data_IF_010568293159
#
_entry.id   IF_010568293159
#
_cell.length_a   1.000
_cell.length_b   1.000
_cell.length_c   1.000
_cell.angle_alpha   90.00
_cell.angle_beta   90.00
_cell.angle_gamma   90.00
#
_symmetry.space_group_name_H-M   'P 1'
#
loop_
_entity.id
_entity.type
_entity.pdbx_description
1 polymer ?
#
# COMPACT_ATOMS: atom_id res chain seq x y z
N UNK A 1 12.25 25.78 -0.29
CA UNK A 1 11.81 24.30 -0.66
C UNK A 1 12.07 23.75 -2.30
N UNK A 2 12.86 22.90 -2.65
CA UNK A 2 12.08 22.74 -4.09
C UNK A 2 10.76 21.75 -4.18
N UNK A 3 10.33 22.08 -5.86
CA UNK A 3 9.33 21.27 -5.84
C UNK A 3 9.37 20.02 -5.67
N UNK A 4 10.17 19.26 -5.41
CA UNK A 4 10.53 17.93 -5.25
C UNK A 4 10.43 17.67 -3.81
N UNK A 5 11.45 18.64 -2.72
CA UNK A 5 11.36 18.12 -1.22
C UNK A 5 9.41 19.13 -0.84
N UNK A 6 8.43 19.86 -1.51
CA UNK A 6 7.18 20.15 -1.62
C UNK A 6 6.63 19.28 -1.68
N UNK A 7 6.68 18.61 -2.62
CA UNK A 7 6.03 16.79 -3.05
C UNK A 7 6.17 15.98 -2.00
N UNK A 8 7.68 15.89 -1.29
CA UNK A 8 7.97 14.59 -0.08
C UNK A 8 7.12 15.10 0.94
N UNK A 9 7.34 16.69 1.32
CA UNK A 9 6.01 17.25 2.28
C UNK A 9 4.98 16.95 2.62
N UNK A 10 4.22 17.30 1.13
CA UNK A 10 3.21 17.09 1.22
C UNK A 10 2.21 15.41 1.24
N UNK A 11 2.95 14.56 0.83
CA UNK A 11 3.19 13.31 1.00
C UNK A 11 3.18 12.57 2.36
N UNK A 12 4.33 13.12 3.24
CA UNK A 12 4.61 12.56 4.41
C UNK A 12 2.85 13.34 4.97
N UNK A 13 2.51 14.58 4.70
CA UNK A 13 1.81 15.25 6.11
C UNK A 13 0.33 14.44 5.73
N UNK A 14 0.09 14.06 4.44
CA UNK A 14 -1.27 13.19 4.10
C UNK A 14 -1.14 12.34 4.91
N UNK A 15 0.09 11.30 4.93
CA UNK A 15 0.36 10.08 5.29
C UNK A 15 0.01 10.30 7.04
N UNK A 16 0.54 11.20 7.67
CA UNK A 16 0.38 11.63 9.40
C UNK A 16 -1.25 11.90 9.35
N UNK A 17 -1.85 12.94 8.75
CA UNK A 17 -3.33 13.06 8.92
C UNK A 17 -3.95 11.79 8.48
N UNK A 18 -3.72 11.07 7.64
CA UNK A 18 -4.61 9.63 7.13
C UNK A 18 -4.54 8.41 8.54
N UNK A 19 -3.27 8.46 8.84
CA UNK A 19 -3.27 7.67 10.27
C UNK A 19 -3.67 8.02 11.44
N UNK A 20 -3.70 9.45 11.41
CA UNK A 20 -4.62 10.04 12.83
C UNK A 20 -5.64 10.28 12.77
N UNK A 21 -6.24 10.53 11.57
CA UNK A 21 -7.84 9.82 11.23
C UNK A 21 -8.40 8.71 11.28
N UNK A 22 -7.80 7.50 11.24
CA UNK A 22 -7.96 6.56 11.09
C UNK A 22 -8.19 6.13 12.17
N UNK A 23 -7.05 6.47 13.68
CA UNK A 23 -7.21 6.19 15.06
C UNK A 23 -8.08 7.05 15.62
N UNK A 24 -8.37 8.00 15.59
CA UNK A 24 -9.77 8.96 16.03
C UNK A 24 -10.96 8.45 15.46
N UNK A 25 -11.41 8.07 14.13
CA UNK A 25 -12.44 7.37 13.45
C UNK A 25 -12.64 6.54 14.16
N UNK A 26 -11.89 5.56 14.42
CA UNK A 26 -11.79 4.16 15.08
C UNK A 26 -12.20 4.58 16.54
N UNK A 27 -11.41 4.94 17.15
CA UNK A 27 -11.69 5.33 18.83
C UNK A 27 -13.17 6.14 19.16
N UNK A 28 -13.88 6.89 17.91
CA UNK A 28 -14.75 7.64 17.99
C UNK A 28 -15.66 6.59 17.68
N UNK A 29 -16.09 5.68 16.29
CA UNK A 29 -17.12 4.87 16.76
C UNK A 29 -17.08 3.56 17.72
N UNK A 30 -16.21 3.46 18.48
CA UNK A 30 -16.07 2.72 19.54
C UNK A 30 -16.94 3.21 20.84
N UNK A 31 -16.49 5.22 20.98
CA UNK A 31 -17.52 5.34 21.83
C UNK A 31 -18.65 6.10 21.79
N UNK A 32 -18.49 5.70 20.39
CA UNK A 32 -20.30 6.17 19.98
C UNK A 32 -21.09 4.56 19.92
N UNK A 33 -20.53 3.39 19.65
CA UNK A 33 -21.48 2.25 20.16
C UNK A 33 -21.19 1.93 21.43
N UNK A 34 -20.04 2.49 22.42
CA UNK A 34 -20.94 2.07 23.93
C UNK A 34 -21.64 2.98 23.84
N UNK A 35 -22.26 4.07 23.79
CA UNK A 35 -22.85 4.91 23.89
C UNK A 35 -24.28 4.94 23.87
N UNK A 36 -24.30 4.41 22.14
CA UNK A 36 -25.70 3.98 21.74
C UNK A 36 -26.29 2.51 22.61
N UNK A 37 -25.37 1.74 22.99
CA UNK A 37 -25.73 0.66 23.56
C UNK A 37 -25.92 1.06 25.40
N UNK A 38 -25.41 1.89 25.74
CA UNK A 38 -25.91 2.48 27.26
C UNK A 38 -27.11 3.27 27.06
N UNK A 39 -27.51 4.01 26.09
CA UNK A 39 -28.66 4.66 25.81
C UNK A 39 -30.19 3.31 25.58
N UNK A 40 -29.66 2.44 24.36
CA UNK A 40 -30.65 1.52 24.84
C UNK A 40 -30.95 0.58 25.63
N UNK A 41 -29.96 0.04 26.57
CA UNK A 41 -29.94 -0.68 27.77
C UNK A 41 -30.78 0.41 28.73
N UNK A 42 -30.65 1.74 28.91
CA UNK A 42 -31.55 2.71 29.76
C UNK A 42 -32.96 2.37 29.21
N UNK A 43 -32.90 2.87 28.20
CA UNK A 43 -34.56 2.52 26.98
C UNK A 43 -35.70 1.54 27.66
N UNK A 44 -34.52 -0.01 27.86
CA UNK A 44 -34.88 -0.99 27.90
C UNK A 44 -35.73 -1.06 29.43
N UNK A 45 -34.68 -0.65 30.80
CA UNK A 45 -35.07 -0.52 31.63
C UNK A 45 -35.98 0.29 32.14
N UNK A 46 -36.47 1.57 31.29
CA UNK A 46 -37.70 2.46 31.88
C UNK A 46 -38.96 1.54 31.74
N UNK A 47 -38.68 0.14 30.60
CA UNK A 47 -39.92 -0.66 30.75
C UNK A 47 -41.16 0.43 29.71
N UNK A 48 -40.45 0.64 28.56
CA UNK A 48 -41.56 1.10 27.68
C UNK A 48 -42.32 0.51 27.53
N UNK A 49 -43.27 0.84 26.89
CA UNK A 49 -44.65 0.28 26.08
C UNK A 49 -44.01 -0.56 24.64
N UNK A 50 -44.69 -1.97 24.03
CA UNK A 50 -44.84 -2.29 23.08
C UNK A 50 -44.52 -1.22 21.98
N UNK A 51 -45.75 -0.47 21.65
CA UNK A 51 -45.27 0.53 20.66
C UNK A 51 -44.40 1.04 20.26
N UNK A 52 -43.65 1.91 21.61
CA UNK A 52 -42.89 2.86 21.72
C UNK A 52 -41.29 1.96 21.55
N UNK A 53 -41.42 0.66 21.74
CA UNK A 53 -40.21 -0.02 21.55
C UNK A 53 -40.01 -0.28 19.81
N UNK A 54 -41.03 -0.64 19.49
CA UNK A 54 -41.14 -1.37 17.83
C UNK A 54 -40.79 0.21 17.37
N UNK A 55 -40.58 1.14 18.03
CA UNK A 55 -40.47 2.34 16.98
C UNK A 55 -39.06 2.55 17.09
N UNK A 56 -38.32 2.95 18.35
CA UNK A 56 -37.41 3.24 18.33
C UNK A 56 -36.07 2.23 19.02
N UNK A 57 -36.22 1.13 18.95
CA UNK A 57 -35.23 -0.12 19.10
C UNK A 57 -34.58 -0.26 17.54
N UNK A 58 -35.40 -0.58 16.90
CA UNK A 58 -34.41 -0.72 14.96
C UNK A 58 -33.86 0.22 14.90
N UNK A 59 -34.31 1.26 15.42
CA UNK A 59 -33.17 3.20 15.15
C UNK A 59 -32.17 2.65 15.57
N UNK A 60 -32.54 2.43 17.04
CA UNK A 60 -30.59 2.17 17.28
C UNK A 60 -29.72 1.07 17.27
N UNK A 61 -30.79 0.16 17.33
CA UNK A 61 -30.04 -1.45 16.59
C UNK A 61 -29.01 -1.42 15.37
N UNK A 62 -29.85 -0.56 14.48
CA UNK A 62 -29.05 -0.10 13.12
C UNK A 62 -28.31 0.41 12.79
N UNK A 63 -28.24 1.59 14.41
CA UNK A 63 -26.90 2.53 14.16
C UNK A 63 -25.87 1.88 14.59
N UNK A 64 -26.27 0.81 15.76
CA UNK A 64 -24.73 0.08 16.36
C UNK A 64 -24.35 -0.73 15.18
N UNK A 65 -25.26 -1.88 14.35
CA UNK A 65 -24.98 -2.69 13.78
C UNK A 65 -24.20 -1.98 12.76
N UNK A 66 -24.37 -0.44 11.78
CA UNK A 66 -23.88 -0.28 11.27
C UNK A 66 -22.19 0.51 11.55
N UNK A 67 -22.14 1.14 12.67
CA UNK A 67 -20.82 1.69 13.64
C UNK A 67 -20.15 0.12 13.33
N UNK A 68 -20.71 -1.13 14.05
CA UNK A 68 -19.88 -2.42 13.95
C UNK A 68 -19.27 -2.80 12.23
N UNK A 69 -20.04 -2.89 11.58
CA UNK A 69 -19.96 -3.19 10.20
C UNK A 69 -18.89 -2.47 9.73
N UNK A 70 -18.70 -0.84 10.32
CA UNK A 70 -17.51 -0.33 9.69
C UNK A 70 -16.06 -0.48 10.27
N UNK A 71 -16.49 -1.25 11.53
CA UNK A 71 -15.08 -1.67 12.73
C UNK A 71 -14.80 -3.06 12.22
N UNK A 72 -15.51 -3.81 11.57
CA UNK A 72 -14.92 -4.77 11.22
C UNK A 72 -14.41 -4.91 9.86
N UNK A 73 -15.17 -4.32 8.84
CA UNK A 73 -14.75 -3.91 7.54
C UNK A 73 -13.37 -3.33 7.75
N UNK A 74 -12.90 -2.34 8.37
CA UNK A 74 -11.60 -1.71 8.88
C UNK A 74 -10.42 -2.54 9.12
N UNK A 75 -10.95 -3.75 9.86
CA UNK A 75 -10.08 -5.10 10.41
C UNK A 75 -10.21 -6.13 9.30
N UNK A 76 -11.10 -6.48 8.55
CA UNK A 76 -10.77 -6.84 7.26
C UNK A 76 -9.90 -6.56 6.30
N UNK A 77 -9.82 -5.01 6.32
CA UNK A 77 -9.10 -4.53 5.02
C UNK A 77 -7.34 -4.86 6.05
N UNK A 78 -7.15 -4.52 6.92
CA UNK A 78 -5.87 -4.71 7.64
C UNK A 78 -5.66 -6.08 7.89
N UNK A 79 -6.30 -6.94 7.98
CA UNK A 79 -5.81 -8.72 7.79
C UNK A 79 -5.83 -8.84 6.32
N UNK A 80 -5.89 -8.15 5.67
CA UNK A 80 -5.86 -8.77 4.14
C UNK A 80 -6.11 -9.60 3.53
N UNK A 81 -7.71 -10.24 3.78
CA UNK A 81 -8.37 -10.98 4.12
C UNK A 81 -9.38 -11.13 2.93
N UNK A 82 -9.37 -11.36 1.41
CA UNK A 82 -10.40 -11.34 0.33
C UNK A 82 -11.68 -11.83 0.98
N UNK A 83 -12.57 -11.53 1.33
CA UNK A 83 -14.13 -11.67 1.90
C UNK A 83 -15.06 -12.52 0.64
N UNK A 84 -13.89 -13.34 0.31
CA UNK A 84 -15.06 -14.04 -1.01
C UNK A 84 -15.45 -15.43 -0.63
N UNK A 85 -15.38 -16.02 0.69
CA UNK A 85 -15.63 -17.53 0.86
C UNK A 85 -16.58 -17.50 2.38
N UNK A 86 -16.83 -16.86 3.27
CA UNK A 86 -17.48 -16.69 4.87
C UNK A 86 -17.75 -16.18 5.38
N UNK A 87 -18.43 -15.15 4.97
CA UNK A 87 -19.12 -14.23 5.88
C UNK A 87 -18.86 -13.90 7.20
N UNK A 88 -17.76 -14.16 7.53
CA UNK A 88 -17.11 -14.20 8.77
C UNK A 88 -16.60 -12.53 9.47
N UNK A 89 -17.21 -12.31 10.47
CA UNK A 89 -17.56 -10.92 10.79
C UNK A 89 -16.92 -10.83 12.96
N UNK A 90 -16.29 -11.81 13.04
CA UNK A 90 -15.89 -12.27 14.18
C UNK A 90 -14.11 -11.08 14.48
N UNK A 91 -14.08 -10.04 15.44
CA UNK A 91 -13.62 -9.04 15.36
C UNK A 91 -12.12 -9.74 16.19
N UNK A 92 -12.02 -10.77 16.54
CA UNK A 92 -11.20 -11.70 17.48
C UNK A 92 -10.63 -12.72 16.46
N UNK A 93 -11.09 -13.53 15.59
CA UNK A 93 -10.47 -14.12 14.60
C UNK A 93 -10.04 -13.67 13.67
N UNK A 94 -10.58 -12.21 12.88
CA UNK A 94 -9.39 -11.08 12.04
C UNK A 94 -8.63 -10.49 12.73
N UNK A 95 -8.39 -10.71 14.33
CA UNK A 95 -6.97 -10.12 14.51
C UNK A 95 -6.06 -11.55 15.29
N UNK A 96 -6.71 -12.55 15.16
CA UNK A 96 -5.33 -13.74 14.90
C UNK A 96 -4.85 -14.03 14.01
N UNK A 97 -5.89 -13.78 12.83
CA UNK A 97 -5.38 -14.15 11.21
C UNK A 97 -4.07 -13.23 10.84
N UNK A 98 -4.42 -11.99 11.02
CA UNK A 98 -3.46 -11.07 10.82
C UNK A 98 -2.08 -10.72 11.68
N UNK A 99 -2.10 -11.56 13.16
CA UNK A 99 -1.07 -11.92 13.83
C UNK A 99 -0.41 -13.02 12.97
N UNK A 100 -0.98 -14.52 12.68
CA UNK A 100 -0.43 -15.21 11.84
C UNK A 100 0.18 -15.05 10.91
N UNK A 101 -0.68 -14.35 10.20
CA UNK A 101 0.28 -13.19 8.81
C UNK A 101 1.37 -12.98 9.29
N UNK A 102 1.58 -12.02 9.94
CA UNK A 102 3.02 -11.14 10.64
C UNK A 102 3.94 -11.88 10.88
N UNK A 103 3.22 -13.25 11.73
CA UNK A 103 4.79 -14.26 12.18
C UNK A 103 5.22 -14.82 10.39
N UNK A 104 4.33 -15.21 9.52
CA UNK A 104 4.55 -16.38 8.42
C UNK A 104 5.64 -15.31 7.39
N UNK A 105 4.95 -13.75 7.59
CA UNK A 105 5.98 -13.04 6.71
C UNK A 105 7.21 -12.85 7.23
N UNK A 106 7.60 -13.06 8.63
CA UNK A 106 8.90 -13.13 9.38
C UNK A 106 9.72 -14.22 9.07
N UNK A 107 10.98 -13.63 8.80
CA UNK A 107 11.98 -15.06 8.45
C UNK A 107 12.73 -14.94 9.26
N UNK A 108 12.53 -16.35 10.22
CA UNK A 108 12.98 -16.66 11.43
C UNK A 108 14.53 -17.60 11.46
N UNK A 109 14.78 -18.23 9.98
CA UNK A 109 15.96 -18.53 9.85
C UNK A 109 15.98 -18.42 8.37
N UNK A 110 17.22 -18.42 8.46
CA UNK A 110 17.56 -18.86 6.87
C UNK A 110 19.22 -19.94 6.90
N UNK A 111 19.00 -20.23 5.75
CA UNK A 111 20.43 -21.70 5.84
C UNK A 111 21.38 -20.81 5.00
N UNK A 112 23.10 -20.88 5.33
CA UNK A 112 23.94 -20.43 5.05
C UNK A 112 24.11 -21.68 3.99
N UNK A 113 24.53 -21.09 2.24
CA UNK A 113 24.20 -21.88 1.16
C UNK A 113 25.86 -22.66 1.40
N UNK A 114 26.81 -21.82 1.76
CA UNK A 114 28.01 -21.94 1.79
C UNK A 114 28.30 -22.91 3.13
N UNK A 115 28.10 -23.16 4.39
CA UNK A 115 28.08 -23.66 5.26
C UNK A 115 27.09 -24.59 5.74
N UNK A 116 26.21 -24.21 5.76
CA UNK A 116 24.73 -25.04 5.55
C UNK A 116 24.04 -24.92 6.71
N UNK A 117 24.56 -24.03 7.31
CA UNK A 117 24.80 -23.63 8.82
C UNK A 117 22.79 -22.87 8.81
N UNK A 118 22.29 -23.10 9.67
CA UNK A 118 21.31 -22.45 9.77
C UNK A 118 20.97 -21.26 11.03
N UNK A 119 20.97 -20.50 10.34
CA UNK A 119 21.33 -19.03 11.34
C UNK A 119 19.65 -18.10 11.94
N UNK A 120 19.30 -17.51 13.07
CA UNK A 120 18.45 -17.86 13.64
C UNK A 120 18.27 -16.20 14.10
N UNK A 121 19.59 -15.23 14.58
CA UNK A 121 19.81 -14.39 15.30
C UNK A 121 19.58 -13.00 13.94
N UNK A 122 18.66 -12.02 14.74
CA UNK A 122 18.44 -10.93 13.57
C UNK A 122 19.76 -10.00 13.00
N UNK A 123 20.45 -10.34 13.64
CA UNK A 123 21.76 -9.55 13.46
C UNK A 123 22.43 -10.63 12.35
N UNK A 124 22.81 -11.53 12.48
CA UNK A 124 22.90 -12.56 11.49
C UNK A 124 22.78 -12.78 9.91
N UNK A 125 20.65 -12.99 10.62
CA UNK A 125 19.70 -12.69 9.49
C UNK A 125 20.07 -11.63 8.41
N UNK A 126 20.74 -10.59 9.08
CA UNK A 126 20.84 -9.35 7.99
C UNK A 126 22.24 -8.89 7.35
N UNK A 127 23.42 -9.71 8.03
CA UNK A 127 24.23 -9.59 7.36
C UNK A 127 24.44 -11.05 6.08
N UNK A 128 23.85 -11.74 6.48
CA UNK A 128 23.62 -13.03 5.64
C UNK A 128 22.83 -12.39 4.26
N UNK A 129 22.08 -11.41 4.38
CA UNK A 129 21.25 -11.33 3.73
C UNK A 129 21.80 -9.89 2.23
N UNK A 130 22.35 -9.59 2.85
CA UNK A 130 23.19 -8.50 2.40
C UNK A 130 24.37 -9.17 1.88
N UNK A 131 25.26 -9.51 2.17
CA UNK A 131 26.11 -10.38 1.56
C UNK A 131 25.67 -10.98 0.60
N UNK A 132 24.61 -11.69 0.60
CA UNK A 132 24.15 -12.70 -0.55
C UNK A 132 23.70 -11.76 -1.71
N UNK A 133 23.33 -10.69 -1.09
CA UNK A 133 22.57 -9.87 -2.87
C UNK A 133 23.18 -9.21 -3.03
N UNK A 134 24.38 -8.35 -2.09
CA UNK A 134 25.87 -7.71 -3.06
C UNK A 134 26.77 -8.70 -3.63
N UNK A 135 26.77 -10.17 -4.08
CA UNK A 135 27.00 -11.02 -4.48
C UNK A 135 26.30 -11.21 -5.61
N UNK A 136 25.10 -11.11 -5.46
CA UNK A 136 23.99 -11.98 -6.38
C UNK A 136 23.79 -10.34 -8.09
N UNK A 137 24.26 -8.94 -7.05
CA UNK A 137 24.06 -7.77 -7.77
C UNK A 137 25.43 -7.24 -7.92
N UNK A 138 26.31 -8.13 -7.60
CA UNK A 138 27.56 -8.07 -8.38
C UNK A 138 28.14 -8.22 -9.71
N UNK A 139 28.68 -7.35 -10.27
CA UNK A 139 28.94 -7.07 -11.73
C UNK A 139 29.75 -8.10 -12.33
N UNK A 140 29.00 -9.31 -12.54
CA UNK A 140 29.43 -10.48 -13.72
C UNK A 140 30.46 -9.50 -14.64
N UNK A 141 31.68 -10.73 -14.86
CA UNK A 141 32.19 -9.51 -16.38
C UNK A 141 31.19 -10.37 -17.36
N UNK A 142 31.16 -9.51 -18.12
CA UNK A 142 30.66 -9.79 -19.43
C UNK A 142 31.65 -9.24 -20.83
N UNK A 143 31.68 -10.83 -21.10
CA UNK A 143 32.61 -10.44 -22.98
C UNK A 143 32.17 -9.46 -23.43
N UNK A 144 33.12 -8.33 -23.81
CA UNK A 144 32.62 -7.33 -25.38
C UNK A 144 32.71 -7.96 -25.98
N UNK A 145 33.08 -9.19 -26.65
CA UNK A 145 32.67 -9.93 -27.56
C UNK A 145 30.96 -9.93 -27.98
N UNK A 146 30.77 -10.65 -26.77
CA UNK A 146 29.05 -11.30 -26.48
C UNK A 146 28.34 -9.38 -26.77
N UNK A 147 28.77 -8.66 -25.93
CA UNK A 147 27.96 -6.99 -25.93
C UNK A 147 27.95 -6.89 -27.26
N UNK A 148 29.18 -6.99 -28.25
CA UNK A 148 29.02 -6.45 -29.86
C UNK A 148 28.36 -7.25 -30.74
N UNK A 149 28.40 -8.67 -30.50
CA UNK A 149 27.42 -10.06 -31.42
C UNK A 149 25.93 -9.22 -30.58
N UNK A 150 25.64 -8.97 -29.33
CA UNK A 150 23.88 -8.66 -28.89
C UNK A 150 23.95 -7.38 -29.39
N UNK A 151 24.52 -6.69 -30.28
CA UNK A 151 24.26 -5.53 -30.24
C UNK A 151 24.25 -5.01 -31.88
N UNK A 152 25.20 -5.91 -32.64
CA UNK A 152 25.18 -6.46 -34.17
C UNK A 152 23.30 -7.19 -34.07
N UNK A 153 22.93 -8.32 -33.42
CA UNK A 153 21.80 -8.98 -33.64
C UNK A 153 20.82 -7.70 -33.73
N UNK A 154 20.92 -6.80 -32.81
CA UNK A 154 19.93 -5.50 -32.67
C UNK A 154 19.94 -4.66 -33.30
N UNK A 155 21.16 -4.13 -34.41
CA UNK A 155 20.87 -3.20 -35.32
C UNK A 155 20.11 -2.83 -35.99
N UNK A 156 19.21 -3.52 -36.59
CA UNK A 156 18.07 -3.32 -37.58
C UNK A 156 17.08 -3.36 -37.07
N UNK A 157 16.70 -3.04 -35.48
CA UNK A 157 15.22 -2.40 -34.66
C UNK A 157 14.64 -1.32 -35.82
N UNK A 158 13.67 -1.62 -35.53
CA UNK A 158 12.38 -0.21 -36.05
C UNK A 158 13.22 1.30 -34.68
N UNK A 159 13.56 1.91 -35.51
CA UNK A 159 13.68 3.47 -35.04
C UNK A 159 12.60 4.00 -34.59
N UNK A 160 12.50 4.85 -33.48
CA UNK A 160 11.19 5.99 -33.64
C UNK A 160 11.36 6.97 -34.68
N UNK A 161 10.01 7.50 -35.30
CA UNK A 161 10.32 8.15 -36.08
C UNK A 161 10.36 9.58 -35.60
N UNK A 162 10.71 10.73 -36.00
CA UNK A 162 10.63 12.36 -35.52
C UNK A 162 9.54 12.80 -34.82
N UNK A 163 8.09 12.07 -34.94
CA UNK A 163 7.03 12.31 -34.52
C UNK A 163 6.83 11.53 -33.21
N UNK A 164 7.23 10.82 -33.27
CA UNK A 164 7.74 9.72 -32.22
C UNK A 164 8.15 10.40 -30.69
N UNK A 165 9.31 10.50 -31.24
CA UNK A 165 10.71 11.30 -30.79
C UNK A 165 9.90 12.76 -29.54
N UNK A 166 9.22 13.42 -30.99
CA UNK A 166 8.53 14.50 -30.49
C UNK A 166 7.45 14.27 -29.38
N UNK A 167 6.85 13.55 -29.49
CA UNK A 167 5.77 13.08 -28.41
C UNK A 167 6.37 12.87 -27.30
N UNK A 168 7.47 11.54 -26.93
CA UNK A 168 7.82 11.37 -26.05
C UNK A 168 8.49 12.03 -25.11
N UNK A 169 9.09 12.93 -25.84
CA UNK A 169 9.68 14.22 -24.56
C UNK A 169 8.84 15.41 -24.71
N UNK A 170 7.19 14.75 -25.33
CA UNK A 170 6.36 16.23 -24.76
C UNK A 170 6.26 16.04 -23.44
N UNK A 171 5.49 17.26 -22.59
CA UNK A 171 5.44 18.12 -21.40
C UNK A 171 4.11 16.96 -20.89
N UNK A 172 4.25 16.46 -19.89
CA UNK A 172 3.37 15.54 -19.62
C UNK A 172 1.87 16.91 -18.93
N UNK A 173 0.79 16.04 -19.23
CA UNK A 173 -0.09 16.91 -18.71
C UNK A 173 -0.61 16.60 -17.62
N UNK A 174 -1.81 17.22 -17.27
CA UNK A 174 -2.52 17.07 -15.50
C UNK A 174 -3.37 15.70 -15.97
N UNK A 175 -4.13 15.88 -17.22
CA UNK A 175 -5.18 15.19 -17.68
C UNK A 175 -4.56 13.51 -17.74
N UNK A 176 -3.17 13.39 -18.27
CA UNK A 176 -2.44 12.44 -18.34
C UNK A 176 -1.77 11.55 -17.03
N UNK A 177 -2.08 12.69 -16.08
CA UNK A 177 -1.49 12.27 -14.41
C UNK A 177 -2.69 11.88 -13.90
N UNK A 178 -3.74 12.72 -13.97
CA UNK A 178 -5.46 12.11 -13.36
C UNK A 178 -5.69 10.57 -13.84
N UNK A 179 -5.04 10.15 -15.20
CA UNK A 179 -5.89 9.12 -15.74
C UNK A 179 -4.95 7.61 -15.04
N UNK A 180 -3.67 8.18 -14.91
CA UNK A 180 -2.57 6.82 -14.63
C UNK A 180 -3.22 6.23 -13.03
N UNK A 181 -3.68 7.22 -12.01
CA UNK A 181 -3.91 6.09 -11.12
C UNK A 181 -5.16 5.09 -11.14
N UNK A 182 -6.38 5.54 -12.03
CA UNK A 182 -7.33 4.94 -12.32
C UNK A 182 -7.27 3.60 -13.05
N UNK A 183 -6.03 3.39 -13.54
CA UNK A 183 -5.29 1.99 -14.06
C UNK A 183 -5.34 1.18 -13.10
N UNK A 184 -4.28 1.99 -12.32
CA UNK A 184 -3.40 1.19 -11.03
C UNK A 184 -4.43 0.76 -10.00
N UNK A 185 -5.51 1.49 -9.36
CA UNK A 185 -6.33 1.04 -8.44
C UNK A 185 -6.59 -0.22 -8.66
N UNK A 186 -7.09 -0.70 -9.72
CA UNK A 186 -7.72 -2.03 -10.17
C UNK A 186 -6.71 -3.47 -9.68
N UNK A 187 -5.57 -2.95 -9.38
CA UNK A 187 -4.12 -3.67 -9.69
C UNK A 187 -3.85 -3.95 -8.21
N UNK A 188 -4.55 -3.24 -7.05
CA UNK A 188 -4.10 -3.30 -5.58
C UNK A 188 -2.74 -3.69 -5.57
N UNK A 189 -2.15 -2.67 -6.02
CA UNK A 189 -0.62 -2.92 -5.78
C UNK A 189 -0.41 -2.73 -4.30
N UNK A 190 1.02 -3.04 -3.71
CA UNK A 190 1.69 -2.48 -2.53
C UNK A 190 1.95 -0.78 -2.85
N UNK A 191 1.66 0.11 -1.74
CA UNK A 191 2.26 0.78 -1.37
C UNK A 191 3.79 1.36 -1.56
N UNK A 192 4.24 2.28 -1.75
CA UNK A 192 5.71 2.78 -1.76
C UNK A 192 6.24 2.75 -0.26
N UNK A 193 7.68 3.14 -0.04
CA UNK A 193 8.25 3.92 1.22
C UNK A 193 7.18 4.94 1.64
N UNK A 194 6.17 6.18 1.02
CA UNK A 194 5.94 6.38 1.49
C UNK A 194 4.31 5.88 2.41
N UNK A 195 3.68 4.98 2.15
CA UNK A 195 2.97 4.16 2.45
C UNK A 195 1.54 4.52 1.95
N UNK A 196 1.50 5.47 0.41
CA UNK A 196 0.36 5.80 0.15
C UNK A 196 -0.16 4.98 -0.91
N UNK A 197 -1.05 4.28 -1.37
CA UNK A 197 -1.62 3.58 -2.25
C UNK A 197 -2.24 4.45 -3.84
N UNK A 198 -2.79 3.92 -4.53
CA UNK A 198 -2.75 4.87 -5.75
C UNK A 198 -4.17 4.83 -5.75
N UNK A 199 -5.21 4.40 -4.66
CA UNK A 199 -6.44 5.33 -4.51
C UNK A 199 -5.94 6.79 -3.49
N UNK A 200 -5.07 6.55 -3.23
CA UNK A 200 -4.55 8.44 -2.35
C UNK A 200 -3.67 9.06 -3.61
N UNK A 201 -3.41 8.12 -4.34
CA UNK A 201 -2.59 9.09 -5.44
C UNK A 201 -3.59 10.12 -6.05
N UNK A 202 -4.55 9.05 -6.52
CA UNK A 202 -6.13 9.65 -7.59
C UNK A 202 -6.56 10.92 -6.55
N UNK A 203 -7.22 10.58 -5.57
CA UNK A 203 -7.42 11.97 -5.02
C UNK A 203 -6.52 13.38 -4.46
N UNK A 204 -5.34 13.12 -4.56
CA UNK A 204 -4.09 14.27 -4.34
C UNK A 204 -4.27 14.55 -5.72
N UNK A 205 -4.05 13.92 -7.09
CA UNK A 205 -4.07 14.93 -7.98
C UNK A 205 -4.52 15.29 -8.68
N UNK A 206 -6.76 15.09 -8.13
CA UNK A 206 -7.35 15.77 -8.30
C UNK A 206 -7.78 17.10 -7.29
N UNK A 207 -6.41 17.33 -6.41
CA UNK A 207 -6.46 18.47 -5.72
C UNK A 207 -6.19 19.29 -6.32
N UNK A 208 -7.20 20.30 -6.33
CA UNK A 208 -6.52 21.67 -7.53
C UNK A 208 -5.76 22.64 -6.63
N UNK A 209 -5.18 22.13 -5.46
CA UNK A 209 -4.47 23.46 -4.39
C UNK A 209 -3.26 22.85 -5.10
N UNK A 210 -3.02 21.74 -5.56
CA UNK A 210 -2.19 21.11 -5.78
C UNK A 210 -1.49 20.76 -7.43
N UNK A 211 -2.36 21.30 -7.80
CA UNK A 211 -1.91 21.41 -9.57
C UNK A 211 -0.92 21.59 -9.85
N UNK A 212 -0.51 22.79 -9.91
CA UNK A 212 1.16 23.10 -10.30
C UNK A 212 2.27 22.86 -9.68
N UNK A 213 2.10 21.99 -8.33
CA UNK A 213 2.92 21.52 -7.60
C UNK A 213 3.30 19.45 -8.70
N UNK A 214 2.14 19.35 -8.68
CA UNK A 214 1.98 18.00 -9.53
C UNK A 214 2.61 17.52 -10.69
N UNK A 215 2.23 18.71 -11.31
CA UNK A 215 2.77 19.23 -13.25
C UNK A 215 3.90 19.00 -13.21
N UNK A 216 4.78 20.32 -11.97
CA UNK A 216 6.34 20.07 -12.44
C UNK A 216 6.79 19.07 -11.86
N UNK A 217 6.76 18.63 -11.03
CA UNK A 217 7.15 17.30 -10.41
C UNK A 217 7.96 16.46 -11.90
N UNK A 218 6.75 15.16 -12.52
CA UNK A 218 7.24 14.74 -13.25
C UNK A 218 7.72 15.57 -14.75
N UNK A 219 7.37 17.10 -15.32
CA UNK A 219 8.66 17.46 -15.78
C UNK A 219 9.55 18.13 -16.23
N UNK A 220 10.05 18.26 -14.47
CA UNK A 220 11.54 18.68 -14.03
C UNK A 220 12.00 17.75 -13.80
N UNK A 221 11.30 16.39 -13.69
CA UNK A 221 12.12 14.96 -14.01
C UNK A 221 12.41 14.78 -15.26
N UNK A 222 11.79 14.57 -16.45
CA UNK A 222 11.73 14.43 -17.32
C UNK A 222 12.70 15.56 -18.02
N UNK A 223 12.77 16.55 -17.81
CA UNK A 223 13.64 17.86 -18.40
C UNK A 223 15.07 17.80 -17.97
N UNK A 224 15.24 17.95 -16.58
CA UNK A 224 16.15 18.05 -16.08
C UNK A 224 16.89 17.12 -15.08
N UNK A 225 16.10 15.52 -15.05
CA UNK A 225 16.65 14.62 -14.46
C UNK A 225 16.62 14.87 -12.79
N UNK A 226 15.97 15.50 -12.45
CA UNK A 226 15.60 15.81 -10.77
C UNK A 226 14.36 15.14 -10.43
N UNK A 227 14.99 14.22 -9.36
CA UNK A 227 13.69 13.41 -9.32
C UNK A 227 13.59 14.03 -7.47
N UNK A 228 12.46 13.41 -7.09
CA UNK A 228 11.47 13.30 -5.51
C UNK A 228 13.26 12.33 -4.66
N UNK A 229 13.22 12.63 -3.54
CA UNK A 229 14.33 11.62 -2.89
C UNK A 229 13.50 10.35 -2.37
N UNK A 230 12.29 10.55 -2.65
CA UNK A 230 10.89 9.22 -2.19
C UNK A 230 11.51 8.20 -3.69
N UNK A 231 11.54 9.27 -4.65
CA UNK A 231 11.57 7.65 -5.75
C UNK A 231 12.62 7.38 -6.23
N UNK A 232 13.62 7.55 -5.61
CA UNK A 232 15.01 6.59 -5.35
C UNK A 232 15.14 6.51 -4.27
N UNK A 233 14.51 5.76 -3.51
CA UNK A 233 14.20 5.16 -2.28
C UNK A 233 13.33 3.77 -2.89
N UNK A 234 14.50 2.41 -2.93
CA UNK A 234 13.92 1.44 -3.44
C UNK A 234 13.05 0.63 -2.31
N UNK A 235 12.14 -0.05 -2.16
CA UNK A 235 11.21 -1.17 -1.05
C UNK A 235 11.09 -2.07 -1.67
N UNK A 236 12.98 -2.99 -1.07
CA UNK A 236 13.01 -4.42 -1.56
C UNK A 236 12.13 -5.17 -0.26
N UNK A 237 11.24 -6.25 -0.73
CA UNK A 237 10.33 -7.35 0.21
C UNK A 237 10.77 -8.50 -0.62
N UNK A 238 11.52 -9.32 0.46
CA UNK A 238 11.49 -10.25 0.18
C UNK A 238 10.19 -11.36 0.42
N UNK A 239 9.55 -11.82 -0.35
CA UNK A 239 8.30 -13.02 -0.61
C UNK A 239 8.82 -14.65 -0.47
N UNK A 240 8.59 -14.95 0.14
CA UNK A 240 8.25 -16.30 0.35
C UNK A 240 7.83 -16.92 -0.91
N UNK A 241 7.66 -17.76 -1.69
CA UNK A 241 7.21 -18.32 -2.69
C UNK A 241 6.57 -19.93 -1.92
N UNK A 242 5.61 -20.08 -1.50
CA UNK A 242 4.93 -20.73 -1.01
C UNK A 242 5.45 -22.50 -2.47
N UNK A 243 6.18 -23.04 -1.60
CA UNK A 243 6.46 -24.34 -3.03
C UNK A 243 4.65 -24.89 -2.41
N UNK A 244 4.65 -24.96 -3.74
CA UNK A 244 2.86 -25.70 -4.32
C UNK A 244 3.65 -27.41 -4.47
N UNK A 245 3.45 -27.98 -3.10
CA UNK A 245 3.67 -29.08 -3.20
C UNK A 245 2.46 -29.87 -3.72
N UNK A 246 2.03 -30.16 -4.99
CA UNK A 246 1.33 -30.90 -5.89
C UNK A 246 1.67 -32.22 -5.00
N UNK A 247 0.58 -32.71 -4.45
CA UNK A 247 0.04 -33.84 -3.64
C UNK A 247 -0.46 -35.07 -5.09
#
# INVERSE_FOLDING_TARGET
MTAQEQWDYVKYEIRQFTQRYTIDYTNWCKKLIKALQRKRNAFLRSRPPIAIRLHYLPVMDQQIESLQQELVDIATLKAGIRWREHGEKSAGYLKRIHLVRAVEQSIHFLQDPTSGLTVSSRTQLMKFSQSFYQELYSVDPVDEHDIDCYLQDIADLPHLNDDDRRYLISPITIEEIIEQPKKEIRRQSSPGSDGLGYVFMHFIYQFSPLKDLIIKIPNTALTAGSFPSSWQDLRVRLSSIKSIHNY
#
